data_IF_521731461325
#
_entry.id   IF_521731461325
#
_cell.length_a   1.000
_cell.length_b   1.000
_cell.length_c   1.000
_cell.angle_alpha   90.00
_cell.angle_beta   90.00
_cell.angle_gamma   90.00
#
_symmetry.space_group_name_H-M   'P 1'
#
loop_
_entity.id
_entity.type
_entity.pdbx_description
1 polymer ?
#
# COMPACT_ATOMS: atom_id res chain seq x y z
N UNK A 1 -29.08 -3.31 -18.34
CA UNK A 1 -28.53 -3.95 -16.96
C UNK A 1 -28.16 -3.17 -15.68
N UNK A 2 -28.72 -3.29 -14.54
CA UNK A 2 -28.30 -2.61 -12.94
C UNK A 2 -26.81 -2.63 -12.81
N UNK A 3 -26.20 -3.79 -13.48
CA UNK A 3 -24.82 -4.54 -13.09
C UNK A 3 -23.75 -4.09 -13.61
N UNK A 4 -22.55 -4.47 -13.11
CA UNK A 4 -21.21 -4.79 -13.88
C UNK A 4 -21.72 -5.52 -15.37
N UNK A 5 -21.17 -5.00 -16.44
CA UNK A 5 -21.18 -6.27 -17.39
C UNK A 5 -20.17 -7.27 -17.36
N UNK A 6 -20.71 -8.69 -17.75
CA UNK A 6 -19.49 -9.55 -17.81
C UNK A 6 -18.45 -9.30 -18.77
N UNK A 7 -18.60 -8.25 -19.98
CA UNK A 7 -17.91 -7.76 -20.51
C UNK A 7 -17.02 -6.93 -20.09
N UNK A 8 -17.09 -6.13 -19.43
CA UNK A 8 -16.18 -5.07 -18.19
C UNK A 8 -15.12 -6.18 -17.22
N UNK A 9 -15.81 -6.67 -16.89
CA UNK A 9 -15.13 -8.00 -15.92
C UNK A 9 -13.81 -8.79 -17.37
N UNK A 10 -14.14 -9.21 -18.57
CA UNK A 10 -13.18 -9.91 -19.27
C UNK A 10 -12.45 -8.70 -19.12
N UNK A 11 -12.83 -7.98 -20.15
CA UNK A 11 -11.69 -6.43 -20.12
C UNK A 11 -10.96 -6.49 -19.33
N UNK A 12 -11.53 -6.43 -17.71
CA UNK A 12 -10.20 -6.10 -16.96
C UNK A 12 -9.28 -7.58 -16.73
N UNK A 13 -9.48 -8.52 -16.90
CA UNK A 13 -8.63 -9.73 -16.61
C UNK A 13 -7.85 -10.08 -18.25
N UNK A 14 -7.56 -9.36 -19.23
CA UNK A 14 -7.01 -9.49 -20.92
C UNK A 14 -6.73 -8.43 -20.25
N UNK A 15 -5.08 -8.26 -20.88
CA UNK A 15 -4.28 -6.84 -20.67
C UNK A 15 -4.20 -6.37 -21.96
N UNK A 16 -4.55 -7.15 -22.98
CA UNK A 16 -4.44 -6.50 -24.41
C UNK A 16 -5.91 -5.92 -24.88
N UNK A 17 -7.14 -6.30 -24.04
CA UNK A 17 -8.73 -5.64 -23.89
C UNK A 17 -8.18 -4.46 -23.53
N UNK A 18 -7.77 -4.49 -22.37
CA UNK A 18 -7.93 -3.37 -21.20
C UNK A 18 -6.82 -2.04 -22.05
N UNK A 19 -6.01 -2.84 -22.15
CA UNK A 19 -4.87 -1.35 -22.86
C UNK A 19 -5.91 -0.65 -24.12
N UNK A 20 -6.20 -1.61 -25.25
CA UNK A 20 -6.96 -1.12 -26.24
C UNK A 20 -8.25 -0.13 -25.43
N UNK A 21 -8.85 -0.78 -24.20
CA UNK A 21 -9.87 0.18 -23.84
C UNK A 21 -9.30 1.25 -23.52
N UNK A 22 -7.85 1.63 -22.39
CA UNK A 22 -7.87 2.92 -22.48
C UNK A 22 -7.03 3.36 -23.21
N UNK A 23 -6.76 3.24 -24.51
CA UNK A 23 -5.92 3.59 -24.79
C UNK A 23 -7.53 4.94 -25.67
N UNK A 24 -8.28 3.99 -26.01
CA UNK A 24 -9.86 4.48 -26.91
C UNK A 24 -9.93 6.18 -25.65
N UNK A 25 -9.98 6.04 -24.84
CA UNK A 25 -10.50 7.28 -23.54
C UNK A 25 -8.81 8.03 -23.95
N UNK A 26 -7.61 8.06 -24.95
CA UNK A 26 -6.10 8.92 -24.06
C UNK A 26 -5.59 7.79 -22.85
N UNK A 27 -6.14 7.57 -22.21
CA UNK A 27 -5.37 7.06 -21.05
C UNK A 27 -4.28 5.99 -21.30
N UNK A 28 -3.35 5.91 -19.86
CA UNK A 28 -1.87 5.63 -20.36
C UNK A 28 -2.11 4.07 -19.42
N UNK A 29 -1.47 3.41 -20.41
CA UNK A 29 -1.50 1.87 -19.71
C UNK A 29 -0.03 1.52 -19.72
N UNK A 30 0.91 0.96 -18.36
CA UNK A 30 2.64 0.48 -19.25
C UNK A 30 2.56 -0.05 -20.32
N UNK A 31 3.18 0.70 -20.47
CA UNK A 31 4.23 0.03 -22.52
C UNK A 31 4.08 -1.54 -22.19
N UNK A 32 3.89 -2.50 -22.73
CA UNK A 32 4.26 -4.00 -23.07
C UNK A 32 4.39 -4.29 -24.07
N UNK A 33 5.26 -5.61 -24.57
CA UNK A 33 5.74 -6.44 -25.51
C UNK A 33 5.43 -7.72 -24.96
N UNK A 34 4.65 -8.20 -26.13
CA UNK A 34 4.26 -9.45 -26.05
C UNK A 34 5.45 -10.51 -27.02
N UNK A 35 5.74 -11.46 -25.85
CA UNK A 35 7.06 -11.77 -26.41
C UNK A 35 7.07 -13.79 -26.66
N UNK A 36 7.36 -14.11 -27.41
CA UNK A 36 6.79 -15.57 -28.39
C UNK A 36 8.39 -16.33 -28.08
N UNK A 37 9.26 -16.61 -27.80
CA UNK A 37 10.91 -16.82 -27.41
C UNK A 37 11.33 -16.36 -26.60
N UNK A 38 12.69 -16.94 -26.27
CA UNK A 38 13.34 -16.54 -25.56
C UNK A 38 14.57 -15.37 -25.77
N UNK A 39 14.72 -15.72 -27.14
CA UNK A 39 15.51 -14.49 -27.68
C UNK A 39 14.72 -13.10 -28.07
N UNK A 40 13.38 -13.25 -28.33
CA UNK A 40 12.49 -11.69 -27.90
C UNK A 40 12.28 -11.43 -26.77
N UNK A 41 12.37 -12.29 -25.88
CA UNK A 41 12.20 -12.02 -24.26
C UNK A 41 13.63 -11.06 -23.76
N UNK A 42 14.55 -11.91 -23.85
CA UNK A 42 16.45 -11.39 -23.86
C UNK A 42 16.56 -10.05 -24.54
N UNK A 43 16.05 -9.51 -26.07
CA UNK A 43 16.50 -8.28 -26.71
C UNK A 43 15.56 -7.43 -26.09
N UNK A 44 14.36 -8.07 -25.47
CA UNK A 44 13.05 -6.66 -24.82
C UNK A 44 13.42 -6.49 -23.66
N UNK A 45 14.13 -7.54 -22.75
CA UNK A 45 14.72 -7.31 -21.65
C UNK A 45 15.75 -6.16 -21.18
N UNK A 46 16.47 -5.87 -22.58
CA UNK A 46 17.56 -4.96 -22.28
C UNK A 46 16.55 -3.33 -21.58
N UNK A 47 15.58 -3.40 -22.44
CA UNK A 47 14.59 -2.19 -21.70
C UNK A 47 13.67 -2.41 -20.35
N UNK A 48 13.03 -3.07 -20.07
CA UNK A 48 11.88 -3.89 -19.84
C UNK A 48 12.20 -4.60 -18.36
N UNK A 49 10.74 -4.69 -17.66
CA UNK A 49 10.78 -5.51 -16.70
C UNK A 49 9.67 -6.57 -16.64
N UNK A 50 9.57 -7.79 -16.32
CA UNK A 50 8.53 -8.84 -16.14
C UNK A 50 7.36 -9.03 -15.61
N UNK A 51 6.20 -8.56 -16.58
CA UNK A 51 5.12 -9.28 -15.53
C UNK A 51 4.21 -9.42 -16.36
N UNK A 52 3.72 -11.26 -16.29
CA UNK A 52 2.42 -11.45 -17.23
C UNK A 52 1.42 -11.65 -16.31
N UNK A 53 0.21 -11.82 -17.17
CA UNK A 53 -1.02 -11.41 -16.70
C UNK A 53 -2.03 -12.72 -15.97
N UNK A 54 -1.25 -13.55 -14.96
CA UNK A 54 -1.61 -14.79 -14.51
C UNK A 54 -1.17 -15.07 -12.87
N UNK A 55 -0.81 -13.90 -12.04
CA UNK A 55 -0.07 -14.10 -11.20
C UNK A 55 0.73 -15.15 -10.32
N UNK A 56 1.63 -15.77 -11.45
CA UNK A 56 2.19 -16.78 -11.00
C UNK A 56 3.50 -16.84 -10.77
N UNK A 57 4.15 -15.97 -11.70
CA UNK A 57 5.49 -15.34 -11.76
C UNK A 57 5.48 -13.65 -12.32
N UNK A 58 5.89 -12.99 -10.83
CA UNK A 58 6.32 -12.22 -10.94
C UNK A 58 7.80 -11.90 -10.29
N UNK A 59 8.83 -10.99 -11.52
CA UNK A 59 10.23 -10.97 -11.46
C UNK A 59 10.70 -9.54 -11.86
N UNK A 60 11.38 -8.73 -11.49
CA UNK A 60 12.38 -7.77 -11.94
C UNK A 60 13.47 -8.31 -11.57
N UNK A 61 14.13 -8.38 -13.23
CA UNK A 61 14.99 -8.90 -13.77
C UNK A 61 16.14 -8.03 -14.05
N UNK A 62 16.93 -8.06 -13.30
CA UNK A 62 18.07 -7.26 -13.37
C UNK A 62 19.77 -7.27 -14.39
N UNK A 63 19.53 -8.78 -14.23
CA UNK A 63 20.61 -9.47 -15.72
C UNK A 63 19.71 -10.41 -16.62
N UNK A 64 20.50 -10.09 -17.53
CA UNK A 64 20.31 -11.53 -18.64
C UNK A 64 20.29 -12.99 -17.89
N UNK A 65 21.07 -13.82 -17.20
CA UNK A 65 21.28 -14.67 -16.14
C UNK A 65 20.01 -15.22 -15.40
N UNK A 66 19.56 -14.12 -15.06
CA UNK A 66 17.93 -13.90 -14.09
C UNK A 66 16.90 -14.29 -14.90
N UNK A 67 16.91 -13.60 -16.29
CA UNK A 67 15.82 -14.12 -16.99
C UNK A 67 15.76 -14.97 -17.67
N UNK A 68 17.03 -15.48 -18.02
CA UNK A 68 17.08 -17.16 -18.75
C UNK A 68 16.57 -18.40 -17.47
N UNK A 69 16.96 -18.34 -16.58
CA UNK A 69 16.45 -18.98 -14.95
C UNK A 69 15.37 -18.79 -14.94
N UNK A 70 14.31 -17.39 -14.87
CA UNK A 70 13.26 -17.49 -15.11
C UNK A 70 12.25 -17.86 -16.32
N UNK A 71 12.94 -17.80 -17.29
CA UNK A 71 12.07 -18.20 -18.65
C UNK A 71 12.41 -19.45 -18.68
N UNK A 72 13.32 -20.15 -18.12
CA UNK A 72 13.72 -21.65 -18.11
C UNK A 72 12.42 -22.69 -17.37
N UNK A 73 12.20 -21.59 -15.79
CA UNK A 73 10.98 -22.57 -15.26
C UNK A 73 9.43 -22.41 -15.66
N UNK A 74 9.44 -21.56 -16.76
CA UNK A 74 7.62 -21.46 -17.73
C UNK A 74 7.72 -22.28 -18.51
N UNK A 75 8.82 -22.41 -19.31
CA UNK A 75 8.90 -23.13 -20.66
C UNK A 75 7.62 -24.08 -21.47
N UNK A 76 6.98 -24.76 -20.68
CA UNK A 76 6.08 -25.05 -21.51
C UNK A 76 5.11 -24.19 -22.24
N UNK A 77 4.99 -23.18 -21.44
CA UNK A 77 4.06 -22.16 -21.63
C UNK A 77 4.12 -20.68 -22.36
N UNK A 78 5.23 -20.43 -22.89
CA UNK A 78 5.78 -19.04 -23.35
C UNK A 78 4.72 -18.73 -24.51
N UNK A 79 3.60 -18.99 -24.93
CA UNK A 79 2.72 -18.74 -25.74
C UNK A 79 1.43 -17.53 -25.40
N UNK A 80 2.30 -16.59 -23.93
CA UNK A 80 1.84 -15.62 -23.29
C UNK A 80 2.37 -15.20 -22.43
N UNK A 81 3.67 -14.90 -22.73
CA UNK A 81 4.63 -14.05 -22.06
C UNK A 81 4.45 -12.63 -22.58
N UNK A 82 4.21 -11.47 -21.66
CA UNK A 82 4.33 -9.95 -21.67
C UNK A 82 5.67 -9.90 -20.71
N UNK A 83 6.08 -8.54 -21.55
CA UNK A 83 6.88 -7.80 -21.17
C UNK A 83 6.81 -6.66 -20.50
N UNK A 84 6.87 -6.56 -19.31
CA UNK A 84 6.35 -4.52 -19.46
C UNK A 84 7.30 -3.45 -18.77
N UNK A 85 7.17 -2.34 -19.53
CA UNK A 85 8.22 -1.38 -18.77
C UNK A 85 8.34 -1.29 -17.20
N UNK A 86 9.67 -1.16 -17.16
CA UNK A 86 9.88 -1.18 -15.72
C UNK A 86 9.75 0.21 -14.98
N UNK A 87 8.52 0.38 -14.14
CA UNK A 87 7.86 1.64 -13.37
C UNK A 87 8.27 1.07 -12.31
N UNK A 88 9.54 0.65 -11.89
CA UNK A 88 10.64 0.46 -10.76
C UNK A 88 10.77 2.26 -10.00
N UNK A 89 10.76 1.29 -8.55
CA UNK A 89 10.48 2.89 -7.62
C UNK A 89 9.58 4.14 -7.95
N UNK A 90 8.40 3.80 -9.03
CA UNK A 90 7.27 4.83 -8.79
C UNK A 90 6.49 4.63 -7.99
N UNK A 91 6.04 5.64 -6.89
CA UNK A 91 4.89 5.38 -6.35
C UNK A 91 3.47 4.78 -6.35
N UNK A 92 3.18 3.76 -6.12
CA UNK A 92 1.67 3.13 -6.36
C UNK A 92 1.09 3.70 -5.49
N UNK A 93 -0.08 4.37 -6.12
CA UNK A 93 -1.64 5.01 -5.81
C UNK A 93 -2.92 4.00 -5.70
N UNK A 94 -3.54 3.92 -5.13
CA UNK A 94 -5.05 3.20 -5.47
C UNK A 94 -6.08 3.91 -5.14
N UNK A 95 -6.90 3.96 -5.79
CA UNK A 95 -8.72 4.75 -5.84
C UNK A 95 -9.31 3.61 -5.85
N UNK A 96 -10.46 3.65 -4.61
CA UNK A 96 -11.56 3.26 -4.76
C UNK A 96 -13.07 3.88 -5.08
N UNK A 97 -13.71 3.25 -5.77
CA UNK A 97 -14.54 4.04 -6.47
C UNK A 97 -15.71 3.39 -7.00
N UNK A 98 -16.58 4.50 -6.64
CA UNK A 98 -18.45 3.29 -6.71
C UNK A 98 -19.07 4.18 -7.91
N UNK A 99 -19.86 3.58 -8.91
CA UNK A 99 -20.71 3.98 -9.65
C UNK A 99 -22.21 3.39 -9.80
N UNK A 100 -23.23 4.25 -9.74
CA UNK A 100 -24.19 3.79 -10.62
C UNK A 100 -24.94 4.07 -12.14
N UNK A 101 -26.35 3.29 -11.90
CA UNK A 101 -26.89 2.91 -13.17
C UNK A 101 -27.19 4.47 -13.61
N UNK A 102 -27.08 5.96 -13.03
CA UNK A 102 -27.66 7.07 -13.05
C UNK A 102 -26.24 8.24 -13.49
N UNK A 103 -25.68 6.96 -13.19
CA UNK A 103 -23.61 7.77 -14.05
C UNK A 103 -23.51 8.97 -12.93
N UNK A 104 -23.84 8.69 -11.35
CA UNK A 104 -23.28 8.99 -10.13
C UNK A 104 -22.00 8.32 -9.88
N UNK A 105 -20.82 9.15 -10.02
CA UNK A 105 -19.82 8.62 -9.66
C UNK A 105 -18.98 9.44 -8.53
N UNK A 106 -18.41 8.69 -7.82
CA UNK A 106 -17.78 8.92 -6.30
C UNK A 106 -16.61 8.08 -6.33
N UNK A 107 -15.72 9.12 -5.29
CA UNK A 107 -14.16 8.08 -4.57
C UNK A 107 -14.48 7.97 -3.36
N UNK A 108 -14.50 7.17 -3.11
CA UNK A 108 -14.66 6.69 -1.58
C UNK A 108 -13.23 6.76 -0.95
N UNK A 109 -12.23 6.52 -1.17
CA UNK A 109 -11.42 6.44 -0.81
C UNK A 109 -9.76 6.40 -1.48
N UNK A 110 -8.74 6.97 -1.09
CA UNK A 110 -7.20 6.98 -2.12
C UNK A 110 -6.38 6.46 -1.35
N UNK A 111 -5.72 5.80 -1.63
CA UNK A 111 -4.62 4.80 -1.11
C UNK A 111 -3.36 5.21 -1.49
N UNK A 112 -2.39 4.62 -0.39
CA UNK A 112 -0.77 5.39 -1.06
C UNK A 112 0.15 3.85 -0.53
N UNK A 113 0.33 3.71 -1.25
CA UNK A 113 1.69 2.31 -0.36
C UNK A 113 2.93 2.73 -0.05
N UNK A 114 3.42 2.31 0.97
CA UNK A 114 4.68 3.27 1.35
C UNK A 114 5.88 2.97 0.52
N UNK A 115 5.85 1.11 0.48
CA UNK A 115 7.01 0.96 -0.41
C UNK A 115 6.73 1.51 -2.23
N UNK A 116 7.74 2.01 -2.72
CA UNK A 116 7.24 2.12 -4.27
C UNK A 116 7.11 1.00 -4.92
N UNK A 117 6.66 0.82 -6.07
CA UNK A 117 6.71 -0.16 -7.02
C UNK A 117 8.13 -0.94 -7.17
N UNK A 118 7.57 -2.02 -6.11
CA UNK A 118 8.53 -3.64 -6.42
C UNK A 118 7.66 -4.45 -7.24
N UNK A 119 8.70 -5.57 -6.86
CA UNK A 119 8.94 -6.93 -7.70
C UNK A 119 7.61 -7.22 -7.02
N UNK A 120 7.35 -7.62 -5.83
CA UNK A 120 5.98 -7.70 -5.34
C UNK A 120 5.44 -6.43 -4.22
N UNK A 121 4.47 -6.38 -4.73
CA UNK A 121 3.61 -4.90 -4.43
C UNK A 121 2.59 -5.14 -2.94
N UNK A 122 2.39 -6.53 -3.06
CA UNK A 122 1.23 -7.46 -2.05
C UNK A 122 2.00 -7.42 -0.64
N UNK A 123 2.86 -7.04 -0.46
CA UNK A 123 3.44 -7.02 0.97
C UNK A 123 3.60 -5.09 1.28
N UNK A 124 3.29 -4.24 0.59
CA UNK A 124 3.27 -3.28 1.29
C UNK A 124 2.36 -2.31 2.25
N UNK A 125 2.85 -1.92 3.42
CA UNK A 125 2.51 -1.36 3.90
C UNK A 125 1.42 0.05 3.28
N UNK A 126 0.46 -0.30 3.83
CA UNK A 126 -0.35 1.09 2.63
C UNK A 126 -1.22 2.06 4.28
N UNK A 127 -1.18 3.20 3.45
CA UNK A 127 -2.23 4.56 4.02
C UNK A 127 -3.19 5.05 3.62
N UNK A 128 -4.17 5.60 4.12
CA UNK A 128 -5.42 5.90 3.76
C UNK A 128 -5.55 7.23 4.18
N UNK A 129 -5.86 8.68 4.21
CA UNK A 129 -5.75 9.05 2.81
C UNK A 129 -4.18 8.90 2.27
N UNK A 130 -3.96 9.52 0.83
CA UNK A 130 -2.58 9.16 0.36
C UNK A 130 -1.95 10.47 0.93
N UNK A 131 -0.95 10.73 1.21
CA UNK A 131 0.09 11.70 2.15
C UNK A 131 0.56 12.18 1.49
N UNK A 132 1.30 12.25 0.48
CA UNK A 132 2.39 12.73 -0.57
C UNK A 132 1.97 12.94 -2.27
N UNK A 133 0.84 13.20 -2.45
CA UNK A 133 0.50 14.16 -3.76
C UNK A 133 0.27 16.07 -3.31
N UNK A 134 0.29 15.67 -4.59
CA UNK A 134 -0.10 17.91 -4.55
C UNK A 134 -1.50 17.47 -5.13
N UNK A 135 -2.19 18.48 -4.68
CA UNK A 135 -3.55 18.80 -5.12
C UNK A 135 -4.04 18.18 -6.75
N UNK A 136 -2.75 19.05 -7.23
CA UNK A 136 -3.30 18.55 -8.78
C UNK A 136 -2.74 16.91 -9.52
N UNK A 137 -1.71 16.45 -8.40
CA UNK A 137 -1.65 14.91 -8.89
C UNK A 137 -3.02 14.13 -8.41
N UNK A 138 -3.67 14.31 -7.12
CA UNK A 138 -4.54 13.71 -6.46
C UNK A 138 -5.74 14.30 -7.42
N UNK A 139 -6.16 15.59 -7.99
CA UNK A 139 -6.83 15.47 -8.84
C UNK A 139 -7.45 14.67 -9.93
N UNK A 140 -5.76 14.97 -10.94
CA UNK A 140 -5.81 13.93 -11.60
C UNK A 140 -6.15 12.63 -11.97
N UNK A 141 -5.35 11.76 -10.92
CA UNK A 141 -5.66 10.68 -10.58
C UNK A 141 -7.45 10.47 -10.49
N UNK A 142 -8.25 11.46 -9.66
CA UNK A 142 -8.96 11.16 -8.81
C UNK A 142 -10.07 11.00 -10.55
N UNK A 143 -9.63 12.01 -11.71
CA UNK A 143 -10.51 12.33 -12.17
C UNK A 143 -10.35 11.00 -13.89
N UNK A 144 -8.98 11.00 -13.34
CA UNK A 144 -8.66 9.47 -14.42
C UNK A 144 -9.26 8.30 -14.34
N UNK A 145 -9.60 8.01 -12.83
CA UNK A 145 -10.70 6.87 -11.70
C UNK A 145 -11.78 6.87 -12.29
N UNK A 146 -12.34 8.01 -12.62
CA UNK A 146 -13.93 8.02 -12.77
C UNK A 146 -14.43 8.37 -14.39
N UNK A 147 -12.64 8.34 -15.21
CA UNK A 147 -13.50 8.58 -16.86
C UNK A 147 -13.40 6.88 -17.02
N UNK A 148 -12.45 6.10 -16.20
CA UNK A 148 -11.98 4.50 -15.93
C UNK A 148 -13.16 3.56 -16.06
N UNK A 149 -13.75 3.94 -14.53
CA UNK A 149 -15.27 3.26 -14.05
C UNK A 149 -16.19 3.27 -15.18
N UNK A 150 -15.99 4.63 -15.83
CA UNK A 150 -17.44 5.31 -16.87
C UNK A 150 -17.20 4.50 -18.25
N UNK A 151 -16.01 4.52 -18.67
CA UNK A 151 -15.79 4.26 -20.28
C UNK A 151 -15.67 2.28 -19.67
N UNK A 152 -15.81 1.32 -18.62
CA UNK A 152 -15.55 0.27 -18.64
C UNK A 152 -17.10 -0.15 -18.45
N UNK A 153 -18.21 0.45 -17.78
CA UNK A 153 -19.43 0.52 -17.86
C UNK A 153 -19.61 0.22 -16.59
N UNK A 154 -18.53 0.14 -15.30
CA UNK A 154 -18.62 -0.69 -13.93
C UNK A 154 -20.33 0.18 -13.61
N UNK A 155 -20.93 -0.76 -12.91
CA UNK A 155 -21.86 -0.47 -11.91
C UNK A 155 -21.75 -1.28 -10.61
N UNK A 156 -21.93 -0.82 -9.59
CA UNK A 156 -20.94 -1.22 -8.20
C UNK A 156 -19.80 -0.12 -7.74
N UNK A 157 -18.85 -1.33 -7.33
CA UNK A 157 -17.25 -0.52 -6.58
C UNK A 157 -16.41 -1.40 -7.70
N UNK A 158 -15.33 -0.45 -7.91
CA UNK A 158 -13.69 -1.12 -8.72
C UNK A 158 -13.18 -0.44 -7.93
N UNK A 159 -11.74 -0.76 -7.74
CA UNK A 159 -10.57 -0.86 -7.26
C UNK A 159 -9.75 0.08 -8.46
N UNK A 160 -8.50 1.13 -8.35
CA UNK A 160 -7.74 1.55 -9.79
C UNK A 160 -6.67 1.64 -8.97
N UNK A 161 -5.50 1.04 -10.10
CA UNK A 161 -4.41 1.23 -9.72
C UNK A 161 -3.45 2.20 -10.57
N UNK A 162 -2.55 2.80 -10.00
CA UNK A 162 -1.47 3.86 -10.73
C UNK A 162 -0.26 3.42 -10.06
N UNK A 163 0.86 3.31 -10.97
CA UNK A 163 2.24 4.02 -11.22
C UNK A 163 2.29 5.89 -11.20
N UNK A 164 2.78 6.23 -10.56
CA UNK A 164 3.02 7.61 -10.57
C UNK A 164 4.57 8.03 -10.37
N UNK A 165 5.03 8.73 -11.39
CA UNK A 165 6.50 9.37 -11.41
C UNK A 165 6.37 10.63 -10.33
N UNK A 166 7.82 10.40 -9.29
CA UNK A 166 7.33 11.92 -7.97
C UNK A 166 8.13 12.42 -8.84
N UNK A 167 8.51 12.73 -10.15
CA UNK A 167 9.43 13.97 -10.08
C UNK A 167 8.75 14.52 -11.86
N UNK A 168 7.59 13.83 -12.51
CA UNK A 168 7.03 14.20 -13.44
C UNK A 168 5.16 14.45 -13.48
N UNK A 169 5.00 13.83 -12.77
CA UNK A 169 3.77 13.87 -12.29
C UNK A 169 3.05 12.50 -13.54
N UNK A 170 4.31 11.83 -14.62
CA UNK A 170 3.82 10.91 -15.15
C UNK A 170 3.28 10.16 -14.55
N UNK A 171 1.96 8.97 -15.19
CA UNK A 171 1.34 8.02 -14.43
C UNK A 171 1.29 7.03 -15.18
N UNK A 172 0.94 5.90 -15.44
CA UNK A 172 0.33 4.71 -15.89
C UNK A 172 -0.82 3.90 -15.27
N UNK A 173 -1.55 3.38 -15.55
CA UNK A 173 -2.77 2.80 -14.94
C UNK A 173 -2.05 1.39 -15.16
N UNK A 174 -2.06 0.65 -14.02
CA UNK A 174 -1.19 -0.47 -14.05
C UNK A 174 -2.61 -1.49 -14.16
N UNK A 175 -3.68 -1.82 -12.96
CA UNK A 175 -5.16 -2.61 -13.19
C UNK A 175 -5.81 -1.68 -12.50
N UNK A 176 -7.22 -2.43 -13.14
CA UNK A 176 -8.73 -2.62 -12.28
C UNK A 176 -9.02 -3.42 -11.70
N UNK A 177 -9.39 -3.39 -10.81
CA UNK A 177 -10.22 -4.92 -10.21
C UNK A 177 -11.63 -4.63 -10.10
N UNK A 178 -12.39 -5.27 -10.74
CA UNK A 178 -13.58 -4.86 -10.97
C UNK A 178 -14.51 -5.79 -9.91
N UNK A 179 -15.39 -4.80 -8.60
CA UNK A 179 -16.31 -5.86 -7.97
C UNK A 179 -15.12 -5.41 -6.37
N UNK A 180 -15.98 -6.07 -5.59
CA UNK A 180 -15.07 -6.11 -3.78
C UNK A 180 -13.54 -6.53 -3.90
N UNK A 181 -12.76 -6.32 -3.34
CA UNK A 181 -11.34 -6.62 -2.97
C UNK A 181 -11.54 -6.36 -1.45
N UNK A 182 -9.95 -7.02 -0.83
CA UNK A 182 -9.25 -6.61 0.24
C UNK A 182 -8.43 -5.20 0.18
N UNK A 183 -9.10 -4.44 -0.88
CA UNK A 183 -8.59 -2.75 -1.00
C UNK A 183 -9.56 -2.62 -0.69
N UNK A 184 -10.98 -2.63 -1.13
CA UNK A 184 -12.55 -2.49 -0.39
C UNK A 184 -12.93 -2.85 0.70
N UNK A 185 -12.19 -4.03 1.34
CA UNK A 185 -12.90 -4.42 2.80
C UNK A 185 -11.59 -3.14 3.95
N UNK A 186 -10.74 -2.85 3.64
CA UNK A 186 -9.76 -1.90 4.17
C UNK A 186 -10.64 -0.78 4.10
N UNK A 187 -10.99 -0.34 2.56
CA UNK A 187 -11.35 0.98 2.73
C UNK A 187 -13.24 1.36 2.98
N UNK A 188 -13.54 0.24 3.36
CA UNK A 188 -14.85 0.40 4.13
C UNK A 188 -14.51 0.50 5.82
N UNK A 189 -13.69 -0.15 6.50
CA UNK A 189 -13.23 0.01 7.67
C UNK A 189 -12.79 2.01 7.69
N UNK A 190 -11.68 2.08 7.05
CA UNK A 190 -11.14 3.32 7.05
C UNK A 190 -12.12 4.37 6.70
N UNK A 191 -13.09 4.30 6.04
CA UNK A 191 -14.16 5.54 6.06
C UNK A 191 -15.49 5.36 6.99
N UNK A 192 -15.69 4.13 7.08
CA UNK A 192 -16.84 3.95 7.93
C UNK A 192 -18.19 3.54 6.62
N UNK A 193 -17.54 4.03 5.07
CA UNK A 193 -18.45 3.73 3.98
C UNK A 193 -18.83 2.32 3.81
N UNK A 194 -20.18 1.70 3.63
CA UNK A 194 -20.25 0.19 3.57
C UNK A 194 -20.44 -0.26 1.97
N UNK A 195 -18.95 -0.25 0.88
CA UNK A 195 -19.01 -0.25 -0.23
C UNK A 195 -19.82 -2.03 -0.51
N UNK A 196 -19.84 -2.95 0.29
CA UNK A 196 -20.63 -4.30 -0.20
C UNK A 196 -21.97 -3.72 -0.09
N UNK A 197 -22.57 -3.23 0.88
CA UNK A 197 -23.95 -3.12 0.99
C UNK A 197 -24.41 -1.91 0.05
N UNK A 198 -23.45 -1.06 -0.44
CA UNK A 198 -24.21 0.03 -1.59
C UNK A 198 -23.64 -0.61 -2.66
N UNK A 199 -22.51 -1.12 -3.14
CA UNK A 199 -22.84 -2.14 -4.10
C UNK A 199 -24.11 -3.38 -4.48
N UNK A 200 -23.76 -3.74 -3.75
CA UNK A 200 -25.56 -4.51 -3.79
C UNK A 200 -26.74 -3.79 -3.88
N UNK A 201 -27.52 -2.56 -3.18
CA UNK A 201 -28.46 -1.98 -3.43
C UNK A 201 -27.81 -1.33 -4.69
N UNK A 202 -27.16 -1.19 -5.68
CA UNK A 202 -26.87 -0.55 -6.58
C UNK A 202 -27.23 -1.64 -8.04
N UNK A 203 -26.88 -2.39 -7.38
CA UNK A 203 -26.83 -4.09 -8.39
C UNK A 203 -28.55 -3.93 -7.90
N UNK A 204 -29.14 -3.60 -7.33
CA UNK A 204 -30.91 -3.34 -7.30
C UNK A 204 -31.54 -2.55 -7.92
N UNK A 205 -30.71 -1.72 -8.66
CA UNK A 205 -31.12 -0.26 -9.22
C UNK A 205 -31.36 1.02 -8.64
N UNK A 206 -31.29 1.30 -7.48
CA UNK A 206 -31.38 1.96 -6.46
C UNK A 206 -30.29 2.79 -6.69
N UNK A 207 -30.25 4.28 -6.14
CA UNK A 207 -29.50 5.45 -6.78
C UNK A 207 -28.46 5.47 -5.62
N UNK A 208 -27.64 5.69 -5.61
CA UNK A 208 -26.55 6.68 -4.75
C UNK A 208 -27.33 7.62 -3.65
N UNK A 209 -28.14 8.58 -4.32
CA UNK A 209 -29.03 9.69 -3.64
C UNK A 209 -30.02 9.49 -2.88
N UNK A 210 -30.41 8.52 -2.99
CA UNK A 210 -31.62 7.22 -2.57
C UNK A 210 -31.35 6.92 -0.77
N UNK A 211 -29.84 6.37 -1.25
CA UNK A 211 -29.34 5.29 -0.14
C UNK A 211 -29.09 6.23 0.97
N UNK A 212 -29.15 6.35 2.14
CA UNK A 212 -28.94 6.69 3.71
C UNK A 212 -27.44 6.38 3.77
N UNK A 213 -26.80 7.78 4.29
CA UNK A 213 -25.82 7.48 5.46
C UNK A 213 -25.79 7.01 6.62
N UNK A 214 -25.80 5.11 6.94
CA UNK A 214 -26.18 5.18 8.77
C UNK A 214 -25.36 5.08 9.15
N UNK A 215 -23.91 6.00 9.32
CA UNK A 215 -23.26 6.85 10.30
C UNK A 215 -23.67 8.39 10.59
N UNK A 216 -24.13 8.57 9.66
CA UNK A 216 -24.78 10.44 10.08
C UNK A 216 -26.19 10.42 9.76
N UNK A 217 -26.55 9.77 9.82
CA UNK A 217 -28.39 9.50 9.87
C UNK A 217 -28.73 10.72 9.11
N UNK A 218 -28.02 11.66 8.05
CA UNK A 218 -28.52 12.80 8.08
C UNK A 218 -28.49 13.12 6.25
N UNK A 219 -27.37 12.47 6.08
CA UNK A 219 -26.99 12.71 4.25
C UNK A 219 -26.89 11.28 3.69
N UNK A 220 -27.07 11.58 2.15
CA UNK A 220 -27.20 9.89 1.85
C UNK A 220 -25.37 9.80 1.38
N UNK A 221 -25.97 8.46 0.64
CA UNK A 221 -24.53 7.52 0.14
C UNK A 221 -23.77 8.27 -1.08
N UNK A 222 -24.51 9.40 -1.75
CA UNK A 222 -23.37 10.39 -2.34
C UNK A 222 -22.95 11.42 -2.52
N UNK A 223 -21.55 10.84 -1.83
CA UNK A 223 -20.09 11.61 -1.43
C UNK A 223 -18.89 11.27 -1.53
N UNK A 224 -17.97 11.82 -1.65
CA UNK A 224 -16.78 11.53 -1.04
C UNK A 224 -16.42 11.77 0.51
N UNK A 225 -15.80 10.48 0.52
CA UNK A 225 -15.44 10.66 2.67
C UNK A 225 -14.63 11.39 2.71
N UNK A 226 -14.26 12.62 3.65
CA UNK A 226 -13.07 13.08 4.37
C UNK A 226 -12.35 12.32 5.53
N UNK A 227 -11.45 12.61 5.54
CA UNK A 227 -11.41 11.27 7.21
C UNK A 227 -10.15 12.61 8.19
N UNK A 228 -10.30 12.77 8.57
CA UNK A 228 -10.02 13.64 10.02
C UNK A 228 -8.62 12.68 10.78
N UNK A 229 -8.39 11.58 10.36
CA UNK A 229 -7.30 10.56 10.85
C UNK A 229 -6.61 10.07 9.44
N UNK A 230 -5.81 9.04 9.72
CA UNK A 230 -4.57 8.07 9.29
C UNK A 230 -4.97 6.81 9.48
N UNK A 231 -5.23 6.06 8.69
CA UNK A 231 -5.54 4.72 8.65
C UNK A 231 -4.35 3.91 7.93
N UNK A 232 -3.68 2.62 8.68
CA UNK A 232 -2.59 2.25 8.10
C UNK A 232 -3.03 1.03 7.83
N UNK A 233 -2.58 0.08 6.97
CA UNK A 233 -2.30 -1.61 7.08
C UNK A 233 -1.73 -1.64 6.60
N UNK A 234 -1.48 -3.29 7.42
CA UNK A 234 0.15 -4.15 7.37
C UNK A 234 -0.27 -5.40 7.06
N UNK A 235 0.50 -6.06 6.65
CA UNK A 235 0.16 -7.62 6.22
C UNK A 235 0.81 -8.22 7.41
N UNK A 236 0.13 -9.11 8.10
CA UNK A 236 0.42 -10.27 8.91
C UNK A 236 1.28 -11.36 8.73
N UNK A 237 2.60 -11.76 8.04
CA UNK A 237 3.36 -12.42 8.20
C UNK A 237 3.48 -13.88 9.03
N UNK A 238 3.46 -14.85 8.38
CA UNK A 238 3.85 -16.39 9.41
C UNK A 238 5.72 -16.33 9.62
N UNK A 239 6.03 -15.56 10.32
CA UNK A 239 7.23 -15.29 10.77
C UNK A 239 7.37 -16.14 11.56
N UNK A 240 7.13 -17.28 11.49
CA UNK A 240 7.63 -19.00 12.23
C UNK A 240 7.45 -20.03 10.97
N UNK A 241 7.64 -19.96 9.98
CA UNK A 241 7.57 -20.52 8.65
C UNK A 241 9.04 -20.57 8.54
N UNK A 242 9.53 -19.15 8.23
CA UNK A 242 10.37 -18.72 7.14
C UNK A 242 11.99 -19.33 7.54
N UNK A 243 12.28 -20.04 8.55
CA UNK A 243 13.52 -20.88 9.63
C UNK A 243 14.09 -22.31 8.17
N UNK A 244 13.44 -22.78 7.27
CA UNK A 244 13.38 -23.59 6.43
C UNK A 244 13.04 -23.12 4.80
N UNK A 245 12.50 -22.05 4.29
CA UNK A 245 12.65 -21.97 3.42
C UNK A 245 13.82 -20.80 2.59
N UNK A 246 14.60 -21.18 1.82
CA UNK A 246 15.32 -20.01 0.50
C UNK A 246 14.78 -19.18 1.09
N UNK A 247 15.48 -18.12 1.07
CA UNK A 247 15.90 -16.06 0.57
C UNK A 247 14.90 -15.83 -0.33
N UNK A 248 13.81 -16.79 -1.12
CA UNK A 248 13.70 -16.53 -2.32
C UNK A 248 12.05 -16.88 -2.27
N UNK A 249 11.32 -15.48 -2.06
CA UNK A 249 10.00 -15.60 -1.50
C UNK A 249 9.09 -16.75 -2.96
N UNK A 250 8.97 -17.91 -2.45
CA UNK A 250 8.03 -18.80 -2.88
C UNK A 250 6.39 -17.91 -3.53
N UNK A 251 6.22 -18.29 -4.61
CA UNK A 251 5.50 -17.86 -5.85
C UNK A 251 3.63 -17.96 -5.23
N UNK A 252 3.43 -18.09 -3.47
CA UNK A 252 1.86 -18.11 -3.16
C UNK A 252 2.09 -17.04 -2.09
N UNK A 253 0.74 -16.23 -1.89
CA UNK A 253 1.04 -15.46 -0.90
C UNK A 253 0.55 -16.33 0.37
N UNK A 254 1.37 -16.42 1.37
CA UNK A 254 1.36 -17.46 2.71
C UNK A 254 1.00 -15.82 3.78
N UNK A 255 0.21 -15.03 3.27
CA UNK A 255 -0.21 -13.88 4.61
C UNK A 255 -0.93 -14.71 5.28
N UNK A 256 -1.25 -14.40 6.75
CA UNK A 256 -1.90 -15.29 7.67
C UNK A 256 -2.94 -14.24 7.95
N UNK A 257 -3.06 -12.61 7.11
CA UNK A 257 -3.88 -11.76 7.14
C UNK A 257 -4.04 -10.65 7.32
N UNK A 258 -3.84 -9.59 7.45
CA UNK A 258 -3.84 -8.08 7.40
C UNK A 258 -4.40 -7.46 8.74
N UNK A 259 -3.89 -6.76 9.42
CA UNK A 259 -4.23 -5.47 10.08
C UNK A 259 -4.47 -4.26 9.99
N UNK A 260 -5.68 -3.09 10.73
CA UNK A 260 -5.47 -2.14 10.58
C UNK A 260 -5.76 -1.22 11.86
N UNK A 261 -4.88 0.20 12.11
CA UNK A 261 -5.22 0.79 13.03
C UNK A 261 -5.43 2.36 12.20
N UNK A 262 -5.76 3.04 13.24
CA UNK A 262 -6.16 4.27 13.27
C UNK A 262 -5.48 5.30 13.94
N UNK A 263 -5.59 6.50 13.22
CA UNK A 263 -4.40 7.50 14.15
C UNK A 263 -4.42 8.62 13.77
N UNK A 264 -4.56 9.87 14.86
CA UNK A 264 -4.38 11.19 13.86
C UNK A 264 -3.40 11.52 13.70
N UNK A 265 -2.35 11.15 14.07
CA UNK A 265 -0.73 11.05 12.96
C UNK A 265 -0.63 9.90 12.64
N UNK A 266 0.17 9.93 11.64
CA UNK A 266 1.17 8.82 10.69
C UNK A 266 1.42 8.27 12.20
N UNK A 267 2.12 8.61 12.78
CA UNK A 267 3.06 8.03 13.06
C UNK A 267 2.65 7.06 14.52
N UNK A 268 1.29 7.90 14.98
CA UNK A 268 0.15 7.14 15.85
C UNK A 268 0.07 6.02 15.13
N UNK A 269 -0.91 5.79 13.96
CA UNK A 269 -1.32 5.17 13.69
C UNK A 269 -0.40 3.99 13.16
N UNK A 270 1.02 4.15 12.73
CA UNK A 270 1.89 3.00 12.60
C UNK A 270 2.31 2.25 13.26
N UNK A 271 2.80 2.87 14.47
CA UNK A 271 3.23 2.25 15.99
C UNK A 271 1.95 1.62 16.03
N UNK A 272 1.00 1.44 16.05
CA UNK A 272 -0.39 0.93 16.33
C UNK A 272 -0.25 -0.12 15.29
N UNK A 273 -0.54 -0.41 14.00
CA UNK A 273 -0.16 -0.97 13.25
C UNK A 273 0.68 -2.29 12.95
N UNK A 274 1.92 -2.00 14.03
CA UNK A 274 3.19 -2.38 13.61
C UNK A 274 2.88 -3.66 15.00
N UNK A 275 2.35 -3.29 16.49
CA UNK A 275 1.90 -3.74 17.65
C UNK A 275 0.90 -4.51 17.00
N UNK A 276 -0.34 -4.60 16.51
CA UNK A 276 -1.15 -5.49 15.93
C UNK A 276 -0.25 -6.71 14.94
N UNK A 277 0.34 -6.82 14.32
CA UNK A 277 0.97 -7.62 13.45
C UNK A 277 1.31 -9.04 14.07
N UNK A 278 2.08 -8.71 15.40
CA UNK A 278 2.87 -9.80 16.41
C UNK A 278 2.95 -9.44 17.70
N UNK A 279 2.80 -9.89 18.62
CA UNK A 279 3.16 -9.78 20.09
C UNK A 279 4.02 -9.75 20.81
N UNK A 280 4.85 -10.02 20.09
CA UNK A 280 6.71 -9.71 20.15
C UNK A 280 7.16 -7.92 19.62
N UNK A 281 6.08 -7.53 18.74
CA UNK A 281 6.62 -6.65 18.28
C UNK A 281 5.89 -5.65 19.13
N UNK A 282 6.51 -4.16 19.30
CA UNK A 282 6.38 -3.18 20.69
C UNK A 282 6.02 -2.05 20.02
N UNK A 283 6.70 -1.82 18.49
CA UNK A 283 6.36 -0.67 17.70
C UNK A 283 7.87 -0.40 16.78
N UNK A 284 8.06 0.58 16.03
CA UNK A 284 8.64 0.88 15.35
C UNK A 284 10.47 0.54 15.80
N UNK A 285 10.74 -0.88 16.33
CA UNK A 285 12.09 -0.62 16.87
C UNK A 285 12.99 -1.24 16.46
N UNK A 286 14.48 -0.43 16.54
CA UNK A 286 15.61 -0.85 15.86
C UNK A 286 15.96 -2.40 15.92
N UNK A 287 16.16 -3.14 15.37
CA UNK A 287 17.31 -4.37 15.65
C UNK A 287 18.67 -4.16 16.39
N UNK A 288 19.20 -5.08 17.35
CA UNK A 288 20.59 -4.69 18.27
C UNK A 288 21.49 -5.56 17.49
N UNK A 289 21.78 -4.90 15.76
CA UNK A 289 22.44 -5.45 14.94
C UNK A 289 22.56 -4.73 14.03
N UNK A 290 23.95 -4.48 13.46
CA UNK A 290 24.27 -3.92 12.23
C UNK A 290 23.59 -4.14 10.98
N UNK A 291 23.45 -3.21 10.01
CA UNK A 291 22.65 -3.59 9.03
C UNK A 291 23.89 -3.08 7.73
N UNK A 292 23.74 -3.74 6.86
CA UNK A 292 24.21 -3.49 5.18
C UNK A 292 22.98 -2.61 4.27
N UNK A 293 24.14 -1.29 3.43
CA UNK A 293 22.75 -1.30 2.38
C UNK A 293 22.06 -2.00 1.30
N UNK A 294 22.70 -3.09 1.04
CA UNK A 294 21.71 -4.44 0.75
C UNK A 294 20.98 -4.90 1.06
N UNK A 295 20.19 -4.94 2.59
CA UNK A 295 19.47 -5.20 3.41
C UNK A 295 18.37 -4.43 2.71
N UNK A 296 18.44 -3.47 2.87
CA UNK A 296 17.55 -2.10 2.34
C UNK A 296 17.11 -1.80 0.91
N UNK A 297 17.75 -2.10 -0.11
CA UNK A 297 17.37 -2.29 -1.48
C UNK A 297 16.45 -2.98 -1.49
N UNK A 298 16.52 -4.51 -1.84
CA UNK A 298 15.96 -5.64 -1.80
C UNK A 298 14.32 -5.89 -0.72
N UNK A 299 13.00 -5.10 -1.20
CA UNK A 299 12.47 -5.33 0.37
C UNK A 299 12.12 -6.63 0.78
N UNK A 300 12.24 -7.02 1.93
CA UNK A 300 12.10 -8.05 2.57
C UNK A 300 10.64 -7.56 3.55
N UNK A 301 9.82 -8.63 4.39
CA UNK A 301 8.91 -8.35 5.38
C UNK A 301 9.82 -7.95 6.63
N UNK A 302 11.06 -7.82 6.88
CA UNK A 302 12.04 -6.87 8.13
C UNK A 302 11.56 -6.03 7.56
N UNK A 303 11.64 -5.22 6.20
CA UNK A 303 12.35 -4.19 5.65
C UNK A 303 11.93 -3.10 6.85
N UNK A 304 10.60 -2.78 7.65
CA UNK A 304 10.26 -1.92 7.89
C UNK A 304 10.88 -1.52 9.70
N UNK A 305 11.83 -2.90 9.93
CA UNK A 305 12.43 -2.93 11.06
C UNK A 305 14.40 -2.78 10.61
N UNK A 306 14.48 -2.55 9.67
CA UNK A 306 15.45 -1.97 8.71
C UNK A 306 16.00 -1.15 9.07
N UNK A 307 14.49 -0.49 8.54
CA UNK A 307 14.90 1.31 8.28
C UNK A 307 14.81 1.76 9.67
N UNK A 308 13.88 1.08 10.68
CA UNK A 308 14.32 1.74 11.84
C UNK A 308 15.69 1.56 12.47
N UNK A 309 16.36 0.30 11.93
CA UNK A 309 17.94 -0.20 12.47
C UNK A 309 18.59 0.85 11.76
N UNK A 310 18.64 1.16 10.64
CA UNK A 310 19.20 2.53 9.79
C UNK A 310 19.39 4.00 10.51
N UNK A 311 18.39 4.12 10.59
CA UNK A 311 17.73 5.56 11.18
C UNK A 311 18.70 5.46 13.10
N UNK A 312 18.13 4.47 13.30
CA UNK A 312 19.32 4.51 14.55
C UNK A 312 20.49 4.08 14.75
N UNK A 313 20.93 4.15 14.01
CA UNK A 313 22.25 3.97 13.12
C UNK A 313 22.79 5.50 12.40
N UNK A 314 21.99 6.28 12.60
CA UNK A 314 22.44 7.93 11.94
C UNK A 314 22.57 8.00 10.72
N UNK A 315 22.09 6.59 9.32
CA UNK A 315 21.62 7.00 8.14
C UNK A 315 21.01 8.19 7.90
N UNK A 316 21.18 8.75 7.20
CA UNK A 316 20.35 10.14 6.62
C UNK A 316 19.34 9.96 5.82
N UNK A 317 18.24 10.18 5.79
CA UNK A 317 17.03 10.11 4.96
C UNK A 317 17.41 10.54 3.53
N UNK A 318 18.35 11.29 2.99
CA UNK A 318 18.88 10.92 1.63
C UNK A 318 19.06 9.57 0.96
N UNK A 319 19.95 9.14 1.90
CA UNK A 319 20.52 8.11 2.03
C UNK A 319 19.85 6.72 1.59
N UNK A 320 18.95 6.84 2.37
CA UNK A 320 17.75 6.06 2.82
C UNK A 320 16.49 6.11 1.52
N UNK A 321 16.35 6.92 1.19
CA UNK A 321 15.52 7.19 -0.33
C UNK A 321 16.46 6.92 -1.26
N UNK A 322 17.58 6.93 -1.02
CA UNK A 322 18.51 6.20 -2.79
C UNK A 322 18.23 4.93 -2.71
N UNK A 323 18.29 4.33 -1.44
CA UNK A 323 18.34 2.83 -1.32
C UNK A 323 17.04 1.90 -1.61
N UNK A 324 16.14 2.66 -1.09
CA UNK A 324 14.77 2.40 -1.06
C UNK A 324 13.46 2.83 -1.52
N UNK A 325 13.37 4.11 -2.40
CA UNK A 325 12.86 5.26 -3.07
C UNK A 325 11.34 5.16 -1.95
N UNK A 326 11.26 4.88 -1.16
CA UNK A 326 10.53 5.56 -0.09
C UNK A 326 9.93 6.89 0.16
N UNK A 327 9.13 7.53 -0.29
CA UNK A 327 8.91 8.92 -0.22
C UNK A 327 9.13 9.43 1.14
N UNK A 328 10.14 10.70 0.68
CA UNK A 328 11.01 11.43 1.70
C UNK A 328 9.63 11.64 3.10
N UNK A 329 8.92 11.84 3.15
CA UNK A 329 7.54 12.36 3.91
C UNK A 329 7.65 11.04 4.70
N UNK A 330 7.89 9.77 4.60
CA UNK A 330 7.42 8.78 5.41
C UNK A 330 8.35 8.32 6.06
N UNK A 331 9.78 8.14 5.22
CA UNK A 331 11.34 8.90 6.23
C UNK A 331 11.36 9.76 6.95
N UNK A 332 10.94 11.16 6.95
CA UNK A 332 11.15 11.69 7.73
C UNK A 332 10.17 11.52 9.55
N UNK A 333 8.95 10.89 8.61
CA UNK A 333 8.15 10.21 10.36
C UNK A 333 8.68 9.52 10.49
N UNK A 334 9.39 8.45 9.95
CA UNK A 334 10.35 7.04 10.94
C UNK A 334 11.34 7.82 11.60
N UNK A 335 12.06 8.57 11.18
CA UNK A 335 12.80 9.80 11.96
C UNK A 335 12.46 10.16 12.77
N UNK A 336 11.23 11.12 13.04
CA UNK A 336 10.88 11.34 14.50
C UNK A 336 11.01 10.33 15.45
N UNK A 337 10.06 9.30 14.85
CA UNK A 337 9.74 7.85 15.89
C UNK A 337 11.29 7.54 16.85
N UNK A 338 12.27 7.34 15.81
CA UNK A 338 13.55 7.21 16.41
C UNK A 338 14.03 8.22 17.24
N UNK A 339 13.94 9.62 16.87
CA UNK A 339 14.83 10.65 17.59
C UNK A 339 13.88 10.42 18.75
N UNK A 340 12.83 10.05 18.89
CA UNK A 340 11.97 10.21 20.50
C UNK A 340 12.86 8.76 21.29
N UNK A 341 12.67 7.50 20.67
CA UNK A 341 13.36 6.56 21.23
C UNK A 341 14.62 7.15 21.39
N UNK A 342 15.22 7.78 20.73
CA UNK A 342 16.97 8.39 21.38
C UNK A 342 17.00 9.12 22.38
N UNK A 343 15.84 10.11 22.61
CA UNK A 343 15.75 11.26 23.62
C UNK A 343 15.29 10.36 24.76
N UNK A 344 13.97 9.36 24.75
CA UNK A 344 13.73 8.54 26.03
C UNK A 344 15.22 7.64 26.66
N UNK A 345 16.42 6.95 25.92
CA UNK A 345 17.34 6.54 26.39
C UNK A 345 18.23 7.16 27.69
N UNK A 346 18.12 8.54 27.29
CA UNK A 346 18.78 9.73 28.18
C UNK A 346 18.10 10.16 28.94
N UNK A 347 16.79 10.33 29.19
CA UNK A 347 15.90 11.19 30.47
C UNK A 347 15.14 10.02 30.86
N UNK A 348 14.56 10.84 32.23
CA UNK A 348 13.71 10.17 32.65
C UNK A 348 12.34 10.67 32.26
N UNK A 349 11.64 9.79 31.36
CA UNK A 349 10.20 9.89 30.60
C UNK A 349 9.51 9.62 31.39
N UNK A 350 9.38 9.54 32.17
CA UNK A 350 8.40 9.47 33.11
C UNK A 350 7.90 10.26 34.25
N UNK A 351 8.42 11.40 34.66
CA UNK A 351 8.72 12.14 35.45
C UNK A 351 8.58 13.20 34.48
N UNK A 352 8.40 13.71 33.10
CA UNK A 352 8.08 14.84 32.51
C UNK A 352 6.82 14.30 31.50
N UNK A 353 5.62 14.82 32.01
CA UNK A 353 4.26 14.74 32.02
C UNK A 353 4.21 15.18 29.84
N UNK A 354 5.08 16.17 29.83
CA UNK A 354 5.23 16.58 28.15
C UNK A 354 5.40 15.32 27.23
N UNK A 355 6.98 14.95 27.98
CA UNK A 355 7.12 13.71 26.89
C UNK A 355 6.55 12.83 27.11
N UNK A 356 5.91 12.44 28.08
CA UNK A 356 4.73 11.24 28.18
C UNK A 356 3.78 11.49 27.00
N UNK A 357 3.23 12.51 27.08
CA UNK A 357 2.36 13.16 26.31
C UNK A 357 2.51 13.02 24.98
N UNK A 358 3.92 13.27 25.00
CA UNK A 358 4.50 13.28 23.25
C UNK A 358 5.05 11.97 23.05
N UNK A 359 4.93 10.82 23.72
CA UNK A 359 5.22 9.67 23.48
C UNK A 359 3.84 8.99 22.99
N UNK A 360 2.78 9.26 23.68
CA UNK A 360 1.27 8.87 23.62
C UNK A 360 1.24 9.33 22.31
N UNK A 361 1.50 10.56 21.94
CA UNK A 361 1.23 11.00 20.43
C UNK A 361 1.52 10.65 19.35
N UNK A 362 3.18 10.06 19.72
CA UNK A 362 3.61 9.24 18.28
C UNK A 362 3.23 7.72 18.26
N UNK A 363 2.22 7.66 19.52
CA UNK A 363 1.55 6.06 19.10
C UNK A 363 2.84 5.28 20.44
N UNK A 364 3.63 6.13 20.93
CA UNK A 364 4.93 4.40 21.65
C UNK A 364 3.39 3.80 22.68
N UNK A 365 4.04 2.42 22.91
CA UNK A 365 3.37 1.70 23.78
C UNK A 365 3.97 1.83 25.10
N UNK A 366 3.38 1.50 26.27
CA UNK A 366 3.73 1.80 27.47
C UNK A 366 5.42 0.55 27.37
N UNK A 367 5.07 -0.18 27.40
CA UNK A 367 6.23 -1.78 27.50
C UNK A 367 7.33 -1.02 26.14
N UNK A 368 7.25 -0.07 25.22
CA UNK A 368 8.41 0.55 24.50
C UNK A 368 8.81 1.55 24.89
N UNK A 369 8.10 2.47 25.71
CA UNK A 369 8.51 3.41 26.51
C UNK A 369 9.57 2.68 27.83
N UNK A 370 8.58 1.91 28.56
CA UNK A 370 9.61 1.39 29.77
C UNK A 370 10.79 0.59 28.88
N UNK A 371 11.08 -0.30 27.57
CA UNK A 371 12.11 -0.26 27.16
C UNK A 371 13.14 0.86 27.37
N UNK A 372 12.87 1.80 26.50
CA UNK A 372 14.10 2.66 26.07
C UNK A 372 14.30 3.65 27.66
N UNK A 373 13.41 3.64 28.59
CA UNK A 373 13.80 4.38 29.66
C UNK A 373 14.20 3.46 30.79
N UNK A 374 14.36 2.14 30.61
CA UNK A 374 15.09 1.22 31.62
C UNK A 374 14.16 1.37 33.20
N UNK A 375 12.91 1.39 33.14
CA UNK A 375 12.15 1.42 34.09
C UNK A 375 11.02 0.17 33.61
N UNK A 376 9.72 -0.19 34.53
CA UNK A 376 8.80 -0.93 34.87
C UNK A 376 7.71 -0.60 33.73
N UNK A 377 7.30 -1.47 33.03
CA UNK A 377 6.03 -0.88 32.43
C UNK A 377 4.91 -0.73 33.32
N UNK A 378 5.06 -1.24 34.80
CA UNK A 378 3.91 -0.88 35.60
C UNK A 378 4.39 0.95 35.95
N UNK A 379 4.95 1.22 35.96
CA UNK A 379 5.67 2.27 36.31
C UNK A 379 5.03 3.39 34.89
N UNK A 380 5.52 3.21 33.88
CA UNK A 380 5.01 3.87 32.79
C UNK A 380 3.85 4.38 33.09
N UNK A 381 2.43 2.80 32.96
CA UNK A 381 1.37 3.31 32.85
C UNK A 381 0.35 3.75 34.42
N UNK A 382 1.31 3.66 35.70
CA UNK A 382 0.79 4.70 36.99
C UNK A 382 0.91 5.89 36.37
N UNK A 383 2.12 6.37 35.79
CA UNK A 383 2.14 8.08 35.55
C UNK A 383 1.27 8.43 34.64
N UNK A 384 0.91 7.86 33.23
CA UNK A 384 0.06 8.42 32.62
C UNK A 384 -1.61 8.12 32.91
N UNK A 385 -1.80 7.25 34.21
CA UNK A 385 -2.61 7.72 35.07
C UNK A 385 -3.13 8.52 36.03
N UNK A 386 -1.60 9.14 36.76
CA UNK A 386 -1.82 9.87 37.30
C UNK A 386 -1.67 11.73 36.41
N UNK A 387 -1.48 11.86 35.26
CA UNK A 387 -1.27 12.35 34.25
C UNK A 387 -2.97 13.11 33.87
N UNK A 388 -3.74 12.17 33.80
CA UNK A 388 -5.00 12.04 32.95
C UNK A 388 -6.00 12.79 33.84
N UNK A 389 -5.62 12.11 35.67
CA UNK A 389 -6.39 12.58 36.59
C UNK A 389 -5.74 14.30 37.42
#
# INVERSE_FOLDING_TARGET
>A
MNRTPIESIKITKDRSLFTQKMVDIGEKVAPYQVVKSLEQAVKSAEQLVCFPEDDRVSGFIENRDELISLLNSILPDLSKLLIDKSLKDWKKIEYEVVRDQYDNCIVICNMENIDPLALRTDYSIVVAPSQTLSSDEYNLLRSVSIIVIRHLGIIGTCNVQFALNSLSSEYYIMKVNVGLSHSSEFTSKATGYPLAYITAKLVLGLNLAELSNDITNTTCSCFDPSLDYVAIKVLRLNLSKSNQCSNEIETSMESAGEVMAIGRSFEEAFQQALRMVDKDITGFDPYSRTITDNELITPTDERVFLLATALYQGYTIEHIFELTKIDRWFLNKFESIIQFIIQCSHSSTVEDRTLLLEAQQLGFSHKQIAQYSHIDEDEVRASCEHYDN
#
